data_IF_105163759132
#
_entry.id   IF_105163759132
#
_cell.length_a   1.000
_cell.length_b   1.000
_cell.length_c   1.000
_cell.angle_alpha   90.00
_cell.angle_beta   90.00
_cell.angle_gamma   90.00
#
_symmetry.space_group_name_H-M   'P 1'
#
loop_
_entity.id
_entity.type
_entity.pdbx_description
1 polymer ?
#
# COMPACT_ATOMS: atom_id res chain seq x y z
N UNK A 1 5.83 -11.10 17.24
CA UNK A 1 6.51 -9.74 18.05
C UNK A 1 7.21 -9.03 16.63
N UNK A 2 7.22 -8.26 16.35
CA UNK A 2 8.06 -7.30 16.11
C UNK A 2 8.65 -7.33 14.37
N UNK A 3 7.47 -7.59 13.63
CA UNK A 3 7.45 -7.29 11.99
C UNK A 3 7.29 -5.85 11.40
N UNK A 4 7.32 -5.16 12.19
CA UNK A 4 7.27 -3.74 11.90
C UNK A 4 8.61 -2.71 12.11
N UNK A 5 9.25 -2.60 11.27
CA UNK A 5 10.77 -1.71 11.60
C UNK A 5 10.17 -0.25 11.34
N UNK A 6 11.48 0.58 11.76
CA UNK A 6 10.96 1.75 12.08
C UNK A 6 10.48 3.00 10.82
N UNK A 7 10.55 2.30 9.45
CA UNK A 7 9.84 2.58 8.18
C UNK A 7 8.26 2.29 8.22
N UNK A 8 7.74 1.51 9.18
CA UNK A 8 6.35 1.09 9.45
C UNK A 8 5.72 1.84 10.29
N UNK A 9 6.40 2.05 11.56
CA UNK A 9 5.51 3.61 12.09
C UNK A 9 5.89 4.93 11.91
N UNK A 10 7.42 4.90 11.03
CA UNK A 10 7.27 6.38 10.42
C UNK A 10 5.98 6.61 9.37
N UNK A 11 5.43 5.47 8.73
CA UNK A 11 4.37 5.40 8.01
C UNK A 11 3.05 5.81 8.49
N UNK A 12 2.73 4.66 9.76
CA UNK A 12 2.11 4.86 10.75
C UNK A 12 1.36 6.31 11.21
N UNK A 13 2.78 7.12 11.33
CA UNK A 13 2.77 8.33 12.42
C UNK A 13 2.46 9.28 11.19
N UNK A 14 2.93 9.45 10.45
CA UNK A 14 2.89 10.74 9.49
C UNK A 14 1.46 10.68 8.68
N UNK A 15 0.65 9.12 8.51
CA UNK A 15 -0.99 9.51 7.90
C UNK A 15 -1.47 9.60 8.93
N UNK A 16 -1.08 9.39 9.91
CA UNK A 16 -1.99 9.40 11.24
C UNK A 16 -2.14 11.20 11.50
N UNK A 17 -1.12 12.28 11.18
CA UNK A 17 -1.09 13.75 11.22
C UNK A 17 -1.25 14.38 9.93
N UNK A 18 -1.64 13.89 9.09
CA UNK A 18 -2.03 14.24 7.43
C UNK A 18 -2.73 13.79 6.72
N UNK A 19 -3.16 13.97 5.47
CA UNK A 19 -4.11 13.38 4.57
C UNK A 19 -3.55 12.73 3.56
N UNK A 20 -1.96 12.31 3.57
CA UNK A 20 -1.19 11.30 3.31
C UNK A 20 -1.35 9.87 2.89
N UNK A 21 -1.27 9.03 2.04
CA UNK A 21 -1.29 7.91 2.11
C UNK A 21 0.57 7.18 1.84
N UNK A 22 0.73 6.35 2.96
CA UNK A 22 1.65 5.69 2.54
C UNK A 22 2.64 4.80 2.56
N UNK A 23 3.23 4.04 1.60
CA UNK A 23 3.35 2.76 0.41
C UNK A 23 4.66 2.20 1.14
N UNK A 24 5.01 1.23 2.23
CA UNK A 24 5.91 0.45 2.70
C UNK A 24 6.25 -0.62 2.18
N UNK A 25 7.68 -1.03 1.92
CA UNK A 25 8.17 -2.16 1.15
C UNK A 25 9.18 -2.77 2.61
N UNK A 26 8.70 -4.04 3.39
CA UNK A 26 9.46 -4.95 4.26
C UNK A 26 10.40 -5.57 3.58
N UNK A 27 11.83 -5.10 4.00
CA UNK A 27 12.93 -5.49 3.61
C UNK A 27 13.05 -7.05 4.34
N UNK A 28 12.94 -7.60 5.02
CA UNK A 28 12.90 -8.89 5.53
C UNK A 28 11.47 -9.93 5.18
N UNK A 29 10.50 -9.61 4.51
CA UNK A 29 9.69 -10.11 4.01
C UNK A 29 9.17 -9.93 2.33
N UNK A 30 9.84 -8.35 2.04
CA UNK A 30 9.26 -8.23 0.64
C UNK A 30 7.63 -7.76 0.98
N UNK A 31 6.93 -7.54 2.31
CA UNK A 31 5.34 -7.66 1.77
C UNK A 31 5.30 -5.69 1.93
N UNK A 32 4.45 -5.61 0.94
CA UNK A 32 3.91 -3.84 0.68
C UNK A 32 2.95 -3.66 1.48
N UNK A 33 2.94 -2.65 2.49
CA UNK A 33 1.94 -1.96 3.04
C UNK A 33 1.71 -0.48 2.91
N UNK A 34 0.32 -0.52 2.50
CA UNK A 34 -0.53 0.96 2.43
C UNK A 34 -1.10 1.41 3.84
N UNK A 35 -0.53 2.72 4.09
CA UNK A 35 -1.03 2.98 5.66
C UNK A 35 -1.81 4.36 5.02
N UNK A 36 -3.13 4.52 5.92
CA UNK A 36 -3.84 6.17 6.06
C UNK A 36 -4.29 5.94 7.56
N UNK A 37 -4.39 6.96 7.37
CA UNK A 37 -4.70 7.75 9.00
C UNK A 37 -4.38 6.86 10.16
N UNK A 38 -3.07 6.42 10.17
CA UNK A 38 -2.17 5.47 11.06
C UNK A 38 -2.56 4.45 10.83
N UNK A 39 -3.44 3.78 9.79
CA UNK A 39 -3.74 2.32 10.24
C UNK A 39 -3.37 1.92 8.67
N UNK A 40 -3.31 0.40 8.65
CA UNK A 40 -2.63 -0.59 7.45
C UNK A 40 -3.95 -0.96 6.81
N UNK A 41 -4.03 -0.18 5.27
CA UNK A 41 -5.61 -0.35 4.71
C UNK A 41 -5.41 -0.96 3.66
N UNK A 42 -3.69 -1.67 3.40
CA UNK A 42 -3.93 -2.71 2.73
C UNK A 42 -2.20 -3.66 2.49
N UNK A 43 -2.17 -5.12 2.56
CA UNK A 43 -1.07 -5.63 2.65
C UNK A 43 -1.28 -6.58 0.97
N UNK A 44 -0.05 -6.36 0.53
CA UNK A 44 0.42 -7.20 -0.75
C UNK A 44 1.34 -8.58 -0.28
N UNK A 45 1.22 -9.54 -0.41
CA UNK A 45 2.27 -10.42 -0.03
C UNK A 45 3.36 -10.29 -1.52
N UNK A 46 4.44 -10.73 -1.31
CA UNK A 46 5.59 -10.62 -2.56
C UNK A 46 5.37 -11.94 -3.47
N UNK A 47 4.76 -11.91 -4.96
CA UNK A 47 4.52 -12.53 -5.85
C UNK A 47 6.00 -13.45 -6.05
N UNK A 48 5.77 -14.25 -6.30
CA UNK A 48 6.95 -15.60 -7.09
C UNK A 48 7.90 -15.04 -8.44
N UNK A 49 6.94 -14.50 -9.01
CA UNK A 49 7.18 -13.61 -10.26
C UNK A 49 6.95 -12.04 -10.04
N UNK A 50 7.20 -11.25 -10.89
CA UNK A 50 6.67 -9.71 -11.05
C UNK A 50 5.86 -9.60 -11.53
N UNK A 51 4.49 -8.95 -10.90
CA UNK A 51 3.57 -8.39 -11.11
C UNK A 51 3.54 -8.01 -12.89
N UNK A 52 3.44 -8.54 -14.15
CA UNK A 52 3.79 -7.41 -15.09
C UNK A 52 2.38 -6.45 -15.51
N UNK A 53 2.78 -4.92 -15.14
CA UNK A 53 1.80 -4.61 -15.39
C UNK A 53 0.65 -4.86 -16.53
N UNK A 54 -0.29 -5.02 -16.36
CA UNK A 54 -1.60 -4.87 -17.59
C UNK A 54 -2.06 -3.30 -17.63
N UNK A 55 -2.00 -2.79 -18.40
CA UNK A 55 -2.49 -1.56 -18.43
C UNK A 55 -4.35 -1.78 -18.26
N UNK A 56 -5.33 -0.81 -17.21
CA UNK A 56 -5.92 -0.90 -17.19
C UNK A 56 -7.02 -1.18 -17.26
N UNK A 57 -7.95 -2.02 -18.25
CA UNK A 57 -9.17 -1.82 -18.89
C UNK A 57 -9.98 -1.15 -18.39
N UNK A 58 -10.08 -0.12 -18.01
CA UNK A 58 -11.40 0.95 -17.39
C UNK A 58 -12.29 1.14 -18.63
N UNK A 59 -13.27 0.20 -18.64
CA UNK A 59 -14.43 1.25 -19.61
C UNK A 59 -15.07 1.46 -18.72
N UNK A 60 -14.94 3.08 -19.15
CA UNK A 60 -15.96 3.93 -17.95
C UNK A 60 -17.23 3.60 -18.29
N UNK A 61 -18.18 3.29 -17.38
CA UNK A 61 -19.43 2.93 -17.54
C UNK A 61 -19.85 4.04 -17.92
N UNK A 62 -20.77 4.14 -19.22
CA UNK A 62 -21.84 4.86 -20.20
C UNK A 62 -22.35 5.80 -19.60
N UNK A 63 -21.97 7.11 -19.78
CA UNK A 63 -22.46 8.52 -18.92
C UNK A 63 -24.31 8.22 -19.18
N UNK A 64 -25.35 8.07 -18.26
CA UNK A 64 -26.32 8.71 -18.76
C UNK A 64 -26.75 10.10 -19.47
N UNK A 65 -27.06 9.95 -20.33
CA UNK A 65 -27.59 11.27 -21.23
C UNK A 65 -28.40 12.29 -20.57
#
# INVERSE_FOLDING_TARGET
SKGLGTRHWAAAAITKTTKAIAVVVSESSGTVRLFQNGEVILRIEPFRRAMKWKDFDSELPPQPE
#
